data_IF_740683051903
#
_entry.id   IF_740683051903
#
_cell.length_a   1.000
_cell.length_b   1.000
_cell.length_c   1.000
_cell.angle_alpha   90.00
_cell.angle_beta   90.00
_cell.angle_gamma   90.00
#
_symmetry.space_group_name_H-M   'P 1'
#
loop_
_entity.id
_entity.type
_entity.pdbx_description
1 polymer ?
#
# COMPACT_ATOMS: atom_id res chain seq x y z
N UNK A 1 -1.53 16.73 27.19
CA UNK A 1 -0.20 17.01 26.71
C UNK A 1 1.11 15.94 27.19
N UNK A 2 1.25 14.09 26.39
CA UNK A 2 2.21 13.32 26.75
C UNK A 2 3.08 13.75 25.98
N UNK A 3 4.42 14.54 26.35
CA UNK A 3 5.39 14.81 25.84
C UNK A 3 5.89 13.35 24.93
N UNK A 4 5.99 13.27 24.01
CA UNK A 4 6.63 12.13 22.82
C UNK A 4 7.83 12.11 23.11
N UNK A 5 8.54 11.13 24.02
CA UNK A 5 10.24 11.75 24.68
C UNK A 5 11.00 10.74 23.49
N UNK A 6 11.14 11.83 22.36
CA UNK A 6 12.12 11.29 21.30
C UNK A 6 13.77 11.47 21.66
N UNK A 7 14.03 11.82 23.22
CA UNK A 7 15.40 11.60 23.43
C UNK A 7 15.40 10.71 23.45
N UNK A 8 14.67 9.24 23.61
CA UNK A 8 14.99 8.10 23.49
C UNK A 8 14.86 7.51 22.51
N UNK A 9 14.86 7.88 21.68
CA UNK A 9 14.72 6.64 20.10
C UNK A 9 15.64 6.88 19.67
N UNK A 10 16.22 5.21 19.21
CA UNK A 10 17.54 5.17 18.46
C UNK A 10 18.05 4.30 17.15
N UNK A 11 16.35 3.77 16.98
CA UNK A 11 15.90 3.19 15.76
C UNK A 11 14.34 3.35 15.09
N UNK A 12 14.41 3.17 14.02
CA UNK A 12 12.79 3.18 12.83
C UNK A 12 12.76 2.31 12.36
N UNK A 13 11.40 1.47 12.53
CA UNK A 13 10.97 0.86 11.94
C UNK A 13 9.90 0.98 10.99
N UNK A 14 9.87 0.43 9.99
CA UNK A 14 8.40 1.08 8.85
C UNK A 14 7.69 -0.59 8.79
N UNK A 15 6.71 -1.03 9.15
CA UNK A 15 5.86 -1.93 9.00
C UNK A 15 5.07 -1.70 8.13
N UNK A 16 4.20 -2.55 7.22
CA UNK A 16 3.23 -2.43 6.24
C UNK A 16 1.46 -2.59 7.46
N UNK A 17 1.00 -1.50 6.81
CA UNK A 17 -0.18 -2.11 7.74
C UNK A 17 -1.38 -2.44 7.75
N UNK A 18 -0.86 -4.03 6.93
CA UNK A 18 -1.50 -4.75 6.92
C UNK A 18 -0.82 -6.08 7.89
N UNK A 19 0.48 -5.46 8.43
CA UNK A 19 0.90 -6.51 9.51
C UNK A 19 0.16 -6.47 10.79
N UNK A 20 0.07 -5.30 11.52
CA UNK A 20 -0.56 -5.25 12.98
C UNK A 20 -1.62 -6.31 13.33
N UNK A 21 -2.52 -6.32 12.09
CA UNK A 21 -3.31 -7.87 12.87
C UNK A 21 -3.22 -9.01 12.93
N UNK A 22 -1.60 -9.53 12.43
CA UNK A 22 -1.06 -10.71 12.65
C UNK A 22 0.05 -10.71 13.58
N UNK A 23 0.46 -9.70 14.47
CA UNK A 23 1.38 -9.36 15.68
C UNK A 23 0.53 -9.21 17.37
N UNK A 24 -0.70 -9.60 17.16
CA UNK A 24 -1.54 -10.39 18.19
C UNK A 24 -1.08 -11.64 18.84
N UNK A 25 0.03 -11.50 19.68
CA UNK A 25 -0.04 -12.56 20.70
C UNK A 25 -0.45 -11.64 22.13
N UNK A 26 -0.99 -12.22 22.95
CA UNK A 26 -1.83 -11.99 24.09
C UNK A 26 -1.02 -11.04 25.06
N UNK A 27 0.24 -10.77 24.86
CA UNK A 27 1.18 -10.35 26.25
C UNK A 27 1.50 -9.24 25.70
N UNK A 28 1.68 -7.62 24.74
CA UNK A 28 1.93 -6.85 24.07
C UNK A 28 0.93 -5.58 24.66
N UNK A 29 1.94 -4.72 25.31
CA UNK A 29 1.07 -2.75 26.20
C UNK A 29 1.08 -2.61 24.53
N UNK A 30 -0.01 -2.59 23.85
CA UNK A 30 -0.19 -2.08 22.87
C UNK A 30 -0.47 -0.61 23.45
N UNK A 31 0.48 0.70 23.06
CA UNK A 31 0.07 2.09 23.68
C UNK A 31 -0.29 2.51 22.10
N UNK A 32 -1.89 2.70 22.24
CA UNK A 32 -2.85 3.50 20.96
C UNK A 32 -3.18 4.44 21.35
N UNK A 33 -2.31 5.37 21.13
CA UNK A 33 -2.51 7.31 20.95
C UNK A 33 -3.97 7.39 20.33
N UNK A 34 -5.33 7.78 21.31
CA UNK A 34 -6.58 7.45 21.18
C UNK A 34 -6.96 8.46 19.65
N UNK A 35 -6.28 9.38 19.19
CA UNK A 35 -6.79 10.23 17.88
C UNK A 35 -5.97 9.89 16.64
N UNK A 36 -5.28 9.08 16.45
CA UNK A 36 -5.07 8.76 15.06
C UNK A 36 -4.79 6.64 14.94
N UNK A 37 -5.68 6.54 14.39
CA UNK A 37 -5.98 4.51 14.70
C UNK A 37 -4.44 3.80 14.24
N UNK A 38 -3.27 4.59 13.46
CA UNK A 38 -2.16 3.72 12.71
C UNK A 38 -1.02 3.74 13.25
N UNK A 39 -0.32 3.90 14.53
CA UNK A 39 0.63 3.75 15.10
C UNK A 39 1.12 2.69 16.12
N UNK A 40 2.26 2.18 16.26
CA UNK A 40 2.49 1.17 17.32
C UNK A 40 3.73 1.41 17.56
N UNK A 41 3.96 1.87 18.91
CA UNK A 41 5.20 1.79 19.62
C UNK A 41 5.52 0.81 20.64
N UNK A 42 6.89 0.91 20.32
CA UNK A 42 7.63 -0.52 21.18
C UNK A 42 9.15 0.33 21.62
N UNK A 43 8.55 0.59 23.31
CA UNK A 43 10.27 1.13 23.55
C UNK A 43 10.90 -0.38 24.37
N UNK A 44 11.48 -1.43 23.89
CA UNK A 44 13.29 -1.89 24.20
C UNK A 44 13.77 -1.87 23.50
N UNK A 45 15.20 -1.77 24.50
CA UNK A 45 16.52 -2.21 23.73
C UNK A 45 17.25 -3.24 23.10
N UNK A 46 16.97 -3.27 21.65
CA UNK A 46 17.88 -4.54 21.11
C UNK A 46 18.82 -3.68 20.44
N UNK A 47 19.77 -4.56 21.00
CA UNK A 47 21.30 -4.44 20.61
C UNK A 47 21.33 -6.00 18.96
N UNK A 48 20.61 -5.21 17.85
CA UNK A 48 21.05 -6.36 17.09
C UNK A 48 21.47 -5.71 15.97
N UNK A 49 22.74 -6.84 15.31
CA UNK A 49 22.65 -6.23 13.94
C UNK A 49 21.74 -6.45 12.92
N UNK A 50 21.64 -4.98 11.97
CA UNK A 50 20.41 -5.11 11.14
C UNK A 50 20.60 -5.14 9.95
N UNK A 51 21.80 -6.31 9.90
CA UNK A 51 22.40 -6.61 7.90
C UNK A 51 21.66 -8.02 7.57
N UNK A 52 21.19 -8.24 8.25
CA UNK A 52 20.67 -10.12 7.56
C UNK A 52 19.62 -10.18 8.39
N UNK A 53 18.31 -10.34 7.73
CA UNK A 53 17.59 -11.25 8.16
C UNK A 53 16.44 -10.51 9.06
N UNK A 54 15.70 -9.24 8.73
CA UNK A 54 14.42 -8.90 9.32
C UNK A 54 13.70 -9.72 10.00
N UNK A 55 13.29 -11.00 9.71
CA UNK A 55 12.42 -11.82 10.18
C UNK A 55 13.14 -12.69 11.49
N UNK A 56 14.45 -12.92 10.88
CA UNK A 56 15.39 -13.53 12.26
C UNK A 56 15.40 -12.72 13.30
N UNK A 57 15.75 -11.16 12.84
CA UNK A 57 15.64 -9.87 13.75
C UNK A 57 14.25 -9.87 14.78
N UNK A 58 13.12 -10.11 13.95
CA UNK A 58 11.67 -9.87 14.79
C UNK A 58 11.57 -11.29 15.51
N UNK A 59 11.84 -12.37 14.76
CA UNK A 59 11.60 -13.67 15.63
C UNK A 59 12.63 -13.79 17.12
N UNK A 60 13.46 -13.17 16.30
CA UNK A 60 14.51 -13.24 17.50
C UNK A 60 13.94 -12.73 18.83
N UNK A 61 13.31 -11.32 18.95
CA UNK A 61 13.04 -10.30 19.97
C UNK A 61 11.86 -11.03 20.66
N UNK A 62 10.86 -11.78 19.27
CA UNK A 62 9.63 -12.63 20.17
C UNK A 62 10.41 -13.79 21.13
N UNK A 63 11.62 -14.57 20.49
CA UNK A 63 11.89 -15.84 21.30
C UNK A 63 12.72 -15.64 22.63
N UNK A 64 13.31 -14.29 22.70
CA UNK A 64 13.93 -14.01 23.53
C UNK A 64 13.39 -13.29 24.92
N UNK A 65 12.00 -13.62 25.07
CA UNK A 65 11.41 -12.88 26.64
C UNK A 65 11.53 -11.65 26.68
N UNK A 66 12.00 -11.25 25.54
CA UNK A 66 12.30 -9.31 26.44
C UNK A 66 11.20 -9.04 26.10
N UNK A 67 10.06 -8.79 26.80
CA UNK A 67 8.64 -8.21 27.32
C UNK A 67 8.99 -8.76 28.95
N UNK A 68 8.60 -7.55 29.47
CA UNK A 68 9.21 -7.35 31.13
C UNK A 68 8.75 -8.13 32.01
N UNK A 69 9.94 -9.02 32.52
CA UNK A 69 10.01 -9.38 34.56
C UNK A 69 11.50 -9.19 34.85
N UNK A 70 11.79 -8.13 35.14
CA UNK A 70 13.12 -7.66 36.14
C UNK A 70 14.15 -7.25 35.67
N UNK A 71 14.59 -5.93 35.94
CA UNK A 71 15.82 -5.22 36.51
C UNK A 71 17.01 -5.66 36.13
N UNK A 72 17.54 -4.39 35.33
CA UNK A 72 18.79 -3.87 35.53
C UNK A 72 18.66 -2.84 34.35
N UNK A 73 19.32 -1.50 34.61
CA UNK A 73 19.47 -0.56 33.36
C UNK A 73 20.97 -0.30 32.59
N UNK A 74 20.15 -1.19 31.24
CA UNK A 74 21.29 -1.04 30.36
C UNK A 74 20.68 0.25 29.33
N UNK A 75 21.33 1.09 28.73
CA UNK A 75 21.11 2.45 28.63
C UNK A 75 19.96 2.10 27.58
N UNK A 76 18.61 3.04 27.42
CA UNK A 76 17.77 2.14 26.44
C UNK A 76 17.99 3.57 25.71
N UNK A 77 17.86 2.63 24.24
CA UNK A 77 17.51 3.44 23.35
C UNK A 77 15.77 2.32 22.57
N UNK A 78 14.95 3.50 22.46
CA UNK A 78 13.95 2.89 21.92
C UNK A 78 13.94 2.55 20.71
N UNK A 79 12.82 2.09 19.84
CA UNK A 79 12.19 1.07 18.49
C UNK A 79 10.98 2.40 18.56
N UNK A 80 11.38 2.81 16.99
CA UNK A 80 9.77 3.46 16.58
C UNK A 80 9.44 2.67 15.40
N UNK A 81 8.31 1.95 15.50
CA UNK A 81 7.65 1.13 14.64
C UNK A 81 6.29 2.28 13.95
N UNK A 82 6.08 2.31 12.90
CA UNK A 82 5.28 3.13 12.20
C UNK A 82 5.21 2.68 11.33
N UNK A 83 3.94 2.61 10.48
CA UNK A 83 3.28 2.31 9.30
C UNK A 83 3.34 3.40 7.94
N UNK A 84 3.73 4.38 8.20
CA UNK A 84 4.14 5.11 7.44
C UNK A 84 5.49 6.10 7.56
N UNK A 85 6.21 6.43 6.43
CA UNK A 85 7.69 7.02 6.66
C UNK A 85 7.19 8.80 6.55
N UNK A 86 5.82 9.13 6.69
CA UNK A 86 5.28 10.29 6.33
C UNK A 86 4.81 10.60 7.76
N UNK A 87 5.36 10.17 9.25
CA UNK A 87 4.58 10.39 10.14
C UNK A 87 5.37 11.30 10.77
N UNK A 88 4.68 12.24 11.50
CA UNK A 88 5.58 13.17 12.04
C UNK A 88 6.52 13.49 13.20
N UNK A 89 6.98 11.94 13.82
CA UNK A 89 7.62 10.94 14.88
C UNK A 89 8.28 10.59 14.04
N UNK A 90 8.28 9.92 13.09
CA UNK A 90 9.54 9.55 12.03
C UNK A 90 9.83 10.80 11.67
N UNK A 91 9.31 12.10 11.17
CA UNK A 91 10.48 12.83 10.51
C UNK A 91 10.86 13.69 11.99
N UNK A 92 10.34 13.63 12.92
CA UNK A 92 11.13 14.13 13.99
C UNK A 92 12.48 13.01 14.33
N UNK A 93 12.47 12.12 13.81
CA UNK A 93 13.11 10.55 14.31
C UNK A 93 14.35 10.95 13.52
N UNK A 94 13.97 10.99 12.41
CA UNK A 94 14.92 11.28 11.15
C UNK A 94 15.89 12.35 10.95
N UNK A 95 15.52 13.55 11.78
CA UNK A 95 15.87 14.85 12.02
C UNK A 95 16.94 14.96 12.52
N UNK A 96 16.98 13.84 13.55
CA UNK A 96 18.04 13.43 14.69
C UNK A 96 19.04 12.77 13.82
N UNK A 97 19.22 12.11 12.59
CA UNK A 97 19.69 11.07 12.29
C UNK A 97 19.55 9.41 12.61
N UNK A 98 18.84 9.66 13.09
CA UNK A 98 17.90 8.04 13.97
C UNK A 98 18.19 6.82 12.73
N UNK A 99 18.71 5.50 12.52
CA UNK A 99 18.45 5.00 11.74
C UNK A 99 17.50 4.35 10.79
N UNK A 100 17.16 4.24 10.46
CA UNK A 100 15.98 3.91 9.97
C UNK A 100 15.71 2.42 8.78
N UNK A 101 14.88 1.49 9.14
CA UNK A 101 14.47 0.03 8.19
C UNK A 101 13.29 -0.07 8.24
N UNK A 102 12.87 0.11 6.48
CA UNK A 102 11.47 -0.03 5.83
C UNK A 102 11.34 -1.23 5.52
N UNK A 103 10.47 -2.35 5.83
CA UNK A 103 10.34 -3.62 5.40
C UNK A 103 9.73 -3.34 3.55
N UNK A 104 10.09 -4.15 3.26
CA UNK A 104 10.06 -4.80 1.81
C UNK A 104 8.53 -4.19 1.42
N UNK A 105 7.69 -4.93 1.92
CA UNK A 105 6.26 -4.73 1.72
C UNK A 105 5.56 -3.55 1.94
N UNK A 106 6.10 -2.01 2.27
CA UNK A 106 5.94 -1.09 2.43
C UNK A 106 6.70 -0.37 1.14
N UNK A 107 7.45 -1.03 0.61
CA UNK A 107 7.89 -0.42 -0.85
C UNK A 107 6.42 -1.05 -2.02
N UNK A 108 5.60 -1.70 -1.30
CA UNK A 108 4.59 -2.47 -2.40
C UNK A 108 3.91 -1.21 -3.14
N UNK A 109 4.34 -1.04 -4.12
CA UNK A 109 3.47 -0.02 -5.48
C UNK A 109 1.99 0.76 -5.42
N UNK A 110 1.74 -0.48 -5.02
CA UNK A 110 0.15 -0.50 -5.49
C UNK A 110 -0.36 -0.12 -3.90
N UNK A 111 0.13 -0.33 -3.08
CA UNK A 111 0.08 0.34 -1.49
C UNK A 111 0.44 1.26 -0.97
N UNK A 112 1.22 1.68 -1.47
CA UNK A 112 1.62 3.17 -1.66
C UNK A 112 1.02 4.06 -2.59
N UNK A 113 0.16 3.72 -3.52
CA UNK A 113 -1.18 4.25 -4.53
C UNK A 113 -1.97 4.50 -3.86
N UNK A 114 -2.40 3.46 -3.06
CA UNK A 114 -3.30 4.12 -2.84
C UNK A 114 -3.83 4.61 -1.20
N UNK A 115 -2.43 4.58 -0.31
CA UNK A 115 -1.97 5.06 0.56
C UNK A 115 -2.36 6.79 0.02
N UNK A 116 -1.65 7.13 -0.71
CA UNK A 116 -0.99 8.54 -1.38
C UNK A 116 -2.41 8.86 -1.84
N UNK A 117 -3.49 8.84 -2.32
CA UNK A 117 -4.95 8.96 -1.94
C UNK A 117 -5.60 9.02 -1.13
N UNK A 118 -5.21 8.46 -0.29
CA UNK A 118 -6.16 8.58 1.13
C UNK A 118 -5.42 9.53 1.79
N UNK A 119 -4.47 9.94 1.53
CA UNK A 119 -3.84 11.01 1.77
C UNK A 119 -4.21 12.38 0.81
N UNK A 120 -3.82 12.61 0.50
CA UNK A 120 -4.83 13.27 -0.65
C UNK A 120 -5.60 14.06 0.02
N UNK A 121 -6.76 13.27 0.04
CA UNK A 121 -8.56 13.37 0.44
C UNK A 121 -8.31 13.52 2.02
N UNK A 122 -6.86 13.49 2.85
CA UNK A 122 -7.07 14.11 4.23
C UNK A 122 -6.34 15.14 4.24
N UNK A 123 -6.18 15.34 3.17
CA UNK A 123 -5.15 16.70 3.52
C UNK A 123 -5.43 18.30 2.47
N UNK A 124 -5.75 17.33 1.30
CA UNK A 124 -5.69 18.33 -0.04
C UNK A 124 -6.70 19.12 -0.08
N UNK A 125 -7.47 20.32 -0.53
CA UNK A 125 -8.60 21.10 -0.51
C UNK A 125 -9.21 20.83 -1.87
N UNK A 126 -8.42 20.31 -2.91
CA UNK A 126 -9.02 20.28 -4.02
C UNK A 126 -9.51 18.70 -4.22
N UNK A 127 -8.74 17.86 -3.66
CA UNK A 127 -9.06 16.53 -3.63
C UNK A 127 -10.64 16.02 -2.76
N UNK A 128 -10.47 17.00 -1.95
CA UNK A 128 -12.11 16.52 -0.99
C UNK A 128 -12.74 17.45 -1.65
N UNK A 129 -12.74 18.29 -2.54
CA UNK A 129 -14.02 18.98 -3.22
C UNK A 129 -14.70 18.09 -3.99
N UNK A 130 -14.03 16.97 -4.84
CA UNK A 130 -14.08 15.96 -5.93
C UNK A 130 -15.58 15.28 -5.25
N UNK A 131 -16.22 14.84 -6.20
CA UNK A 131 -17.06 13.74 -6.36
C UNK A 131 -17.35 12.75 -7.53
N UNK A 132 -17.80 12.43 -7.72
CA UNK A 132 -17.82 11.06 -8.59
C UNK A 132 -17.87 11.92 -9.93
N UNK A 133 -19.03 12.67 -10.20
CA UNK A 133 -19.67 13.41 -11.13
C UNK A 133 -18.82 14.59 -11.43
N UNK A 134 -17.83 15.34 -10.50
CA UNK A 134 -16.84 16.23 -10.58
C UNK A 134 -15.66 15.97 -11.34
N UNK A 135 -15.33 14.49 -11.66
CA UNK A 135 -14.21 13.97 -11.97
C UNK A 135 -14.65 13.32 -13.11
N UNK A 136 -15.65 13.27 -13.15
CA UNK A 136 -15.96 12.46 -15.21
C UNK A 136 -15.46 13.76 -16.21
N UNK A 137 -15.26 14.67 -16.33
CA UNK A 137 -14.45 15.82 -17.30
C UNK A 137 -12.91 15.34 -17.31
N UNK A 138 -12.28 14.77 -16.03
CA UNK A 138 -10.73 14.69 -16.09
C UNK A 138 -11.17 12.47 -16.57
N UNK A 139 -11.59 12.30 -16.17
CA UNK A 139 -11.79 10.55 -16.96
C UNK A 139 -11.64 10.38 -18.23
N UNK A 140 -12.64 11.69 -19.19
CA UNK A 140 -12.54 11.55 -20.25
C UNK A 140 -11.66 12.05 -20.86
N UNK A 141 -11.23 12.94 -20.36
CA UNK A 141 -9.62 13.03 -21.03
C UNK A 141 -8.36 12.60 -20.79
N UNK A 142 -8.01 12.39 -19.30
CA UNK A 142 -7.12 10.91 -19.44
C UNK A 142 -7.19 9.73 -20.20
N UNK A 143 -8.62 9.43 -20.50
CA UNK A 143 -8.75 7.86 -21.45
C UNK A 143 -8.54 8.53 -23.06
N UNK A 144 -8.73 9.98 -23.48
CA UNK A 144 -8.30 10.07 -25.05
C UNK A 144 -6.78 10.30 -24.41
N UNK A 145 -6.31 10.71 -23.78
CA UNK A 145 -4.36 11.00 -24.07
C UNK A 145 -4.24 9.45 -23.62
N UNK A 146 -4.82 8.52 -23.22
CA UNK A 146 -4.54 7.24 -23.20
C UNK A 146 -4.24 6.71 -24.48
N UNK A 147 -5.77 6.79 -25.27
CA UNK A 147 -5.85 6.31 -26.56
C UNK A 147 -4.80 6.87 -27.24
N UNK A 148 -4.20 8.50 -27.39
CA UNK A 148 -2.98 9.09 -28.39
C UNK A 148 -1.99 8.07 -28.07
N UNK A 149 -1.47 8.12 -26.67
CA UNK A 149 -0.43 7.33 -26.21
C UNK A 149 -0.34 5.80 -26.81
N UNK A 150 -1.39 4.65 -26.81
CA UNK A 150 -1.37 3.92 -27.69
C UNK A 150 -0.75 3.74 -28.88
N UNK A 151 -2.10 4.70 -29.66
CA UNK A 151 -1.56 4.86 -30.96
C UNK A 151 0.08 5.22 -31.11
N UNK A 152 0.81 6.25 -30.49
CA UNK A 152 2.11 7.04 -30.76
C UNK A 152 2.87 5.19 -30.60
N UNK A 153 2.95 4.47 -29.35
CA UNK A 153 3.45 3.42 -29.06
C UNK A 153 3.20 2.28 -29.83
N UNK A 154 2.17 2.19 -30.76
CA UNK A 154 2.21 1.24 -31.71
C UNK A 154 2.68 1.30 -32.91
N UNK A 155 3.33 3.09 -33.29
CA UNK A 155 3.84 2.83 -34.38
C UNK A 155 5.09 3.78 -34.26
N UNK A 156 5.54 4.11 -33.32
CA UNK A 156 6.70 4.12 -32.36
C UNK A 156 7.65 2.76 -32.92
N UNK A 157 8.83 3.27 -33.79
CA UNK A 157 9.60 1.80 -33.25
C UNK A 157 11.42 2.70 -33.57
N UNK A 158 12.35 2.35 -33.34
CA UNK A 158 13.86 2.84 -33.37
C UNK A 158 14.16 3.43 -31.88
N UNK A 159 14.86 4.44 -31.87
CA UNK A 159 15.53 5.53 -30.66
C UNK A 159 14.26 5.77 -30.07
N UNK A 160 12.99 6.29 -30.47
CA UNK A 160 12.25 7.02 -29.83
C UNK A 160 11.49 5.85 -29.06
N UNK A 161 11.29 4.21 -28.89
CA UNK A 161 10.46 3.54 -28.76
C UNK A 161 10.43 3.54 -27.02
N UNK A 162 11.51 4.15 -26.28
CA UNK A 162 11.50 4.48 -25.29
C UNK A 162 10.76 5.32 -24.58
N UNK A 163 10.95 6.56 -25.48
CA UNK A 163 10.34 7.70 -24.49
C UNK A 163 8.84 7.35 -25.16
N UNK A 164 8.28 6.72 -26.10
CA UNK A 164 6.74 6.21 -25.82
C UNK A 164 5.88 5.36 -25.19
N UNK A 165 6.76 4.76 -24.76
CA UNK A 165 6.87 2.99 -23.99
C UNK A 165 6.45 3.93 -22.18
N UNK A 166 7.46 5.36 -21.66
CA UNK A 166 7.22 5.97 -20.64
C UNK A 166 6.00 7.14 -20.66
N UNK A 167 5.47 7.50 -21.85
CA UNK A 167 4.48 7.93 -22.19
C UNK A 167 3.52 7.20 -21.74
N UNK A 168 2.95 6.12 -22.80
CA UNK A 168 1.74 5.12 -22.01
C UNK A 168 1.93 4.47 -20.71
N UNK A 169 2.97 4.69 -20.34
CA UNK A 169 3.08 3.97 -18.60
C UNK A 169 2.42 5.43 -18.05
N UNK A 170 2.78 6.53 -18.11
CA UNK A 170 2.36 7.69 -18.00
C UNK A 170 0.68 7.73 -17.58
N UNK A 171 0.33 7.74 -18.48
CA UNK A 171 -1.30 7.72 -18.89
C UNK A 171 -2.18 6.85 -18.46
N UNK A 172 -1.54 5.63 -18.14
CA UNK A 172 -2.09 4.44 -17.38
C UNK A 172 -1.94 4.85 -16.38
N UNK A 173 -0.93 5.59 -15.71
CA UNK A 173 -0.91 5.99 -14.36
C UNK A 173 -2.43 6.98 -13.88
N UNK A 174 -2.51 7.97 -15.08
CA UNK A 174 -3.68 8.99 -14.53
C UNK A 174 -5.18 8.24 -15.12
N UNK A 175 -5.07 7.21 -15.79
CA UNK A 175 -6.37 6.29 -15.67
C UNK A 175 -6.67 5.55 -14.27
N UNK A 176 -5.76 4.88 -13.79
CA UNK A 176 -5.32 4.12 -12.74
C UNK A 176 -5.76 5.46 -11.53
N UNK A 177 -5.06 6.73 -11.26
CA UNK A 177 -5.73 7.79 -10.34
C UNK A 177 -7.31 8.19 -10.38
N UNK A 178 -7.91 8.01 -11.43
CA UNK A 178 -8.94 8.38 -11.37
C UNK A 178 -9.72 6.81 -11.18
N UNK A 179 -9.69 5.65 -11.06
CA UNK A 179 -9.77 4.41 -10.25
C UNK A 179 -9.62 4.87 -8.74
N UNK A 180 -8.36 5.49 -8.50
CA UNK A 180 -8.26 5.27 -7.16
C UNK A 180 -9.14 6.58 -6.42
N UNK A 181 -9.35 7.44 -6.62
CA UNK A 181 -10.20 8.70 -6.79
C UNK A 181 -11.74 8.05 -6.14
N UNK A 182 -12.64 7.66 -7.25
CA UNK A 182 -13.40 7.13 -7.30
C UNK A 182 -13.68 6.16 -6.16
N UNK A 183 -12.60 5.35 -5.96
CA UNK A 183 -12.62 4.27 -4.90
C UNK A 183 -12.20 4.92 -3.51
N UNK A 184 -11.48 6.05 -3.74
CA UNK A 184 -11.42 6.48 -1.73
C UNK A 184 -12.98 7.25 -1.74
N UNK A 185 -13.18 7.84 -2.71
CA UNK A 185 -15.09 8.69 -2.75
C UNK A 185 -15.78 7.97 -1.78
N UNK A 186 -15.71 6.48 -2.38
CA UNK A 186 -17.13 5.55 -2.11
C UNK A 186 -16.11 4.83 -0.88
N UNK A 187 -14.60 4.96 -0.55
CA UNK A 187 -14.35 3.96 0.76
C UNK A 187 -15.23 5.23 2.44
N UNK A 188 -14.83 6.61 1.76
CA UNK A 188 -15.49 7.93 2.82
C UNK A 188 -16.32 7.71 2.93
N UNK A 189 -17.61 6.73 2.53
CA UNK A 189 -19.05 6.80 2.61
C UNK A 189 -19.38 5.51 2.91
N UNK A 190 -18.48 4.26 2.98
CA UNK A 190 -18.49 3.07 4.13
C UNK A 190 -19.33 2.14 2.74
N UNK A 191 -19.28 2.66 1.51
CA UNK A 191 -19.81 1.41 0.10
C UNK A 191 -18.80 0.60 -0.03
N UNK A 192 -17.46 0.71 -0.68
CA UNK A 192 -16.56 -0.33 -1.21
C UNK A 192 -15.31 0.52 -1.39
N UNK A 193 -14.26 -0.36 -1.08
CA UNK A 193 -12.83 0.79 -1.07
C UNK A 193 -11.98 0.24 -2.87
N UNK A 194 -11.16 0.29 -2.78
CA UNK A 194 -9.70 -0.08 -4.26
C UNK A 194 -9.86 -1.99 -3.91
N UNK A 195 -9.71 -2.40 -2.79
CA UNK A 195 -9.64 -3.62 -2.44
C UNK A 195 -11.43 -4.28 -3.38
N UNK A 196 -12.08 -3.68 -3.28
CA UNK A 196 -13.53 -4.42 -3.65
C UNK A 196 -13.44 -4.03 -5.19
N UNK A 197 -12.72 -3.05 -5.96
CA UNK A 197 -12.52 -2.73 -7.39
C UNK A 197 -11.56 -3.88 -7.90
N UNK A 198 -10.85 -4.37 -6.91
CA UNK A 198 -9.75 -5.59 -7.43
C UNK A 198 -10.84 -6.28 -7.17
N UNK A 199 -11.18 -7.28 -6.34
CA UNK A 199 -12.08 -8.29 -6.03
C UNK A 199 -12.99 -8.36 -7.26
N UNK A 200 -13.81 -7.07 -7.48
CA UNK A 200 -14.68 -7.50 -8.58
C UNK A 200 -14.20 -7.86 -10.02
N UNK A 201 -13.26 -7.69 -10.21
CA UNK A 201 -12.42 -7.30 -11.32
C UNK A 201 -12.07 -9.28 -11.74
N UNK A 202 -11.45 -9.74 -10.49
CA UNK A 202 -10.98 -10.97 -10.38
C UNK A 202 -12.62 -11.99 -10.15
N UNK A 203 -13.41 -11.54 -9.59
CA UNK A 203 -14.58 -12.21 -9.78
C UNK A 203 -15.02 -12.98 -11.22
N UNK A 204 -15.04 -11.55 -11.58
CA UNK A 204 -15.71 -11.36 -13.28
C UNK A 204 -14.74 -12.03 -13.82
N UNK A 205 -13.65 -12.16 -13.77
CA UNK A 205 -12.90 -13.23 -14.61
C UNK A 205 -12.94 -14.84 -13.94
N UNK A 206 -13.54 -14.89 -12.90
CA UNK A 206 -13.41 -16.40 -12.42
C UNK A 206 -14.92 -16.47 -12.99
N UNK A 207 -15.75 -15.90 -13.13
CA UNK A 207 -16.89 -16.68 -14.07
C UNK A 207 -16.67 -16.65 -15.79
N UNK A 208 -16.34 -15.37 -15.95
CA UNK A 208 -16.10 -15.36 -17.44
C UNK A 208 -14.67 -16.35 -18.21
N UNK A 209 -14.14 -16.08 -17.31
CA UNK A 209 -12.39 -16.69 -17.76
C UNK A 209 -12.08 -17.89 -16.83
N UNK A 210 -12.78 -19.00 -16.43
CA UNK A 210 -12.86 -19.99 -15.18
C UNK A 210 -10.99 -20.64 -15.37
N UNK A 211 -10.67 -20.86 -16.35
CA UNK A 211 -9.70 -21.43 -16.91
C UNK A 211 -8.38 -20.52 -16.34
N UNK A 212 -8.39 -19.55 -16.21
CA UNK A 212 -7.33 -18.74 -15.59
C UNK A 212 -7.30 -19.23 -14.01
N UNK A 213 -8.14 -20.23 -13.34
CA UNK A 213 -8.49 -20.31 -11.95
C UNK A 213 -8.10 -21.90 -11.44
N UNK A 214 -8.92 -22.65 -12.75
CA UNK A 214 -8.66 -24.22 -12.42
C UNK A 214 -7.63 -25.04 -12.69
N UNK A 215 -6.67 -24.37 -12.95
CA UNK A 215 -4.99 -25.31 -12.98
C UNK A 215 -5.05 -25.59 -14.90
N UNK A 216 -5.82 -24.91 -15.78
CA UNK A 216 -5.05 -24.98 -16.76
C UNK A 216 -4.14 -24.25 -17.03
N UNK A 217 -3.56 -25.54 -17.99
CA UNK A 217 -1.67 -25.53 -18.38
C UNK A 217 -1.37 -25.21 -19.82
N UNK A 218 -2.42 -25.23 -20.21
CA UNK A 218 -2.20 -25.01 -21.98
C UNK A 218 -2.85 -23.75 -22.56
N UNK A 219 -2.44 -23.55 -23.72
CA UNK A 219 -3.41 -21.83 -23.99
C UNK A 219 -4.57 -22.35 -24.90
N UNK A 220 -5.60 -21.55 -24.05
CA UNK A 220 -6.95 -21.74 -24.34
C UNK A 220 -7.37 -21.17 -26.11
N UNK A 221 -7.71 -22.04 -26.61
CA UNK A 221 -8.02 -21.26 -27.82
C UNK A 221 -8.94 -20.22 -27.74
N UNK A 222 -9.23 -18.68 -28.72
CA UNK A 222 -9.89 -17.60 -28.58
C UNK A 222 -11.22 -17.58 -28.64
N UNK A 223 -11.70 -19.00 -29.35
CA UNK A 223 -13.19 -19.55 -29.56
C UNK A 223 -13.89 -20.11 -28.12
N UNK A 224 -13.10 -20.95 -27.76
CA UNK A 224 -13.37 -21.24 -25.93
C UNK A 224 -14.00 -19.84 -25.14
N UNK A 225 -12.77 -18.88 -25.28
CA UNK A 225 -12.40 -18.04 -24.70
C UNK A 225 -14.05 -16.79 -24.49
N UNK A 226 -13.97 -16.67 -26.09
CA UNK A 226 -15.06 -16.06 -26.40
C UNK A 226 -16.65 -17.08 -26.11
N UNK A 227 -16.30 -18.26 -25.80
CA UNK A 227 -17.80 -19.00 -25.43
C UNK A 227 -17.87 -18.99 -23.88
N UNK A 228 -16.85 -18.79 -22.99
CA UNK A 228 -16.78 -18.71 -21.72
C UNK A 228 -17.11 -17.52 -21.66
N UNK A 229 -16.47 -16.63 -21.86
CA UNK A 229 -17.08 -15.12 -21.76
C UNK A 229 -18.30 -14.95 -21.87
N UNK A 230 -19.52 -15.44 -22.81
CA UNK A 230 -20.61 -14.89 -22.98
C UNK A 230 -21.73 -15.70 -22.27
N UNK A 231 -21.50 -16.67 -22.26
CA UNK A 231 -21.53 -17.60 -20.92
C UNK A 231 -21.39 -17.31 -19.16
N UNK A 232 -20.73 -16.36 -19.12
CA UNK A 232 -20.24 -15.99 -17.60
C UNK A 232 -21.30 -14.86 -17.71
N UNK A 233 -21.12 -14.13 -18.90
CA UNK A 233 -22.15 -12.56 -19.15
C UNK A 233 -23.64 -12.80 -18.75
N UNK A 234 -24.22 -14.05 -18.91
CA UNK A 234 -25.65 -14.16 -19.40
C UNK A 234 -25.55 -14.89 -17.48
N UNK A 235 -24.87 -14.81 -16.35
CA UNK A 235 -25.50 -15.45 -15.23
C UNK A 235 -25.17 -14.16 -14.25
N UNK A 236 -25.52 -12.89 -14.77
CA UNK A 236 -25.59 -11.58 -13.95
C UNK A 236 -27.12 -10.88 -14.12
#
# INVERSE_FOLDING_TARGET
MTATNTDTITQILVIDSRWPGWLAPHEMTMVVHAHRAEVLYFAAAVSADVQGDLLAAVTKAADSGLLPGHTEPAAPGGLLVATTISDPEVHAALSLNIPMAIVPSVCDATAQAVATMQRALDIGEWERKQTHESLIPHLIEETAELVDAINTFSQTEGADRQQAAEELRAELGDVLLQVLFHAEIASRRGDFDFSDVAGSFVEKLRARSPYLFDGTASIVPAKEQERLWYLGKAKK
#
